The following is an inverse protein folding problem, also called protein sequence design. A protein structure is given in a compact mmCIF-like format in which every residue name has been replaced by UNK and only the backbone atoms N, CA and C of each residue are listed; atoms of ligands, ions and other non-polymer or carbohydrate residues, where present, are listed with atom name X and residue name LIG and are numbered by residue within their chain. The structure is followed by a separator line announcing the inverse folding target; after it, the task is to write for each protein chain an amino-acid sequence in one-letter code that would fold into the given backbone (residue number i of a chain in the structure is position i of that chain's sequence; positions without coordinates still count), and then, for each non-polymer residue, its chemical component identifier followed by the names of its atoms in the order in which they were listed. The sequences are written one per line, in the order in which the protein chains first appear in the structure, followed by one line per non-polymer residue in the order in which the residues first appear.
data_IF_147863660674
#
_entry.id   IF_147863660674
#
_cell.length_a   1.000
_cell.length_b   1.000
_cell.length_c   1.000
_cell.angle_alpha   90.00
_cell.angle_beta   90.00
_cell.angle_gamma   90.00
#
_symmetry.space_group_name_H-M   'P 1'
#
loop_
_entity.id
_entity.type
_entity.pdbx_description
1 polymer ?
#
# COMPACT_ATOMS: atom_id res chain seq x y z
N UNK A 1 -0.69 17.63 -34.11
CA UNK A 1 -2.06 16.69 -33.89
C UNK A 1 -1.72 16.04 -32.91
N UNK A 2 -0.50 14.47 -33.13
CA UNK A 2 -0.05 13.57 -32.19
C UNK A 2 0.25 13.75 -30.84
N UNK A 3 0.93 15.00 -30.61
CA UNK A 3 1.65 15.83 -29.90
C UNK A 3 0.61 16.39 -28.56
N UNK A 4 -0.90 16.90 -29.09
CA UNK A 4 -2.07 17.66 -28.16
C UNK A 4 -3.01 16.27 -28.04
N UNK A 5 -3.17 15.33 -28.66
CA UNK A 5 -3.47 13.72 -28.34
C UNK A 5 -2.92 13.44 -27.10
N UNK A 6 -1.90 13.67 -27.05
CA UNK A 6 -0.78 12.74 -25.96
C UNK A 6 -1.06 13.69 -24.45
N UNK A 7 -0.81 14.95 -24.81
CA UNK A 7 -0.72 15.73 -23.86
C UNK A 7 -2.38 15.99 -22.94
N UNK A 8 -3.63 16.21 -24.17
CA UNK A 8 -4.65 15.96 -23.78
C UNK A 8 -4.79 14.52 -22.46
N UNK A 9 -4.72 13.23 -22.92
CA UNK A 9 -5.35 12.24 -22.47
C UNK A 9 -3.55 12.32 -21.32
N UNK A 10 -2.92 12.86 -21.17
CA UNK A 10 -2.41 12.80 -19.67
C UNK A 10 -2.83 13.63 -18.83
N UNK A 11 -3.29 14.78 -19.59
CA UNK A 11 -3.72 15.41 -18.74
C UNK A 11 -4.95 14.87 -17.15
N UNK A 12 -5.71 14.32 -18.43
CA UNK A 12 -6.62 13.37 -17.76
C UNK A 12 -6.25 12.17 -16.70
N UNK A 13 -5.41 12.15 -16.75
CA UNK A 13 -4.69 10.72 -15.67
C UNK A 13 -3.96 11.43 -14.27
N UNK A 14 -3.79 12.91 -14.59
CA UNK A 14 -3.68 13.85 -13.62
C UNK A 14 -4.35 14.17 -12.42
N UNK A 15 -5.63 14.33 -13.07
CA UNK A 15 -6.41 14.76 -12.46
C UNK A 15 -6.98 13.94 -10.81
N UNK A 16 -6.86 14.26 -9.78
CA UNK A 16 -7.22 13.74 -9.03
C UNK A 16 -8.92 12.94 -8.41
N UNK A 17 -8.87 11.67 -8.33
CA UNK A 17 -10.25 10.93 -8.96
C UNK A 17 -10.88 11.95 -7.39
N UNK A 18 -11.75 11.82 -7.91
CA UNK A 18 -13.10 12.32 -6.68
C UNK A 18 -13.71 10.87 -5.96
N UNK A 19 -13.45 10.60 -4.79
CA UNK A 19 -14.01 9.95 -4.32
C UNK A 19 -15.43 9.67 -4.04
N UNK A 20 -16.05 9.24 -4.61
CA UNK A 20 -17.77 9.01 -4.34
C UNK A 20 -18.21 8.06 -3.38
N UNK A 21 -18.94 8.56 -2.47
CA UNK A 21 -20.09 7.70 -1.88
C UNK A 21 -21.17 7.12 -2.43
N UNK A 22 -21.27 5.54 -2.51
CA UNK A 22 -22.85 5.23 -2.98
C UNK A 22 -23.58 4.50 -2.03
N UNK A 23 -24.80 4.97 -1.72
CA UNK A 23 -25.75 4.47 -0.97
C UNK A 23 -26.07 3.32 -1.42
N UNK A 24 -26.43 2.09 -0.89
CA UNK A 24 -27.50 1.09 -1.15
C UNK A 24 -28.42 0.83 -0.51
N UNK A 25 -29.60 0.47 -0.94
CA UNK A 25 -30.70 0.51 -0.27
C UNK A 25 -30.91 -0.48 1.02
N UNK A 26 -30.04 -1.30 0.67
CA UNK A 26 -29.34 -2.06 1.87
C UNK A 26 -28.73 -1.46 2.87
N UNK A 27 -29.02 -0.23 3.17
CA UNK A 27 -28.39 0.67 3.94
C UNK A 27 -26.40 0.24 3.91
N UNK A 28 -25.87 -0.35 2.88
CA UNK A 28 -24.61 -0.82 2.79
C UNK A 28 -24.12 0.68 1.85
N UNK A 29 -22.62 0.93 2.26
CA UNK A 29 -22.17 2.26 2.19
C UNK A 29 -20.89 1.79 1.03
N UNK A 30 -20.60 2.22 -0.07
CA UNK A 30 -19.61 1.86 -1.20
C UNK A 30 -18.64 3.33 -1.00
N UNK A 31 -17.27 3.36 -0.83
CA UNK A 31 -16.58 4.17 -0.69
C UNK A 31 -15.66 3.73 -2.06
N UNK A 32 -15.63 4.59 -3.45
CA UNK A 32 -14.54 4.28 -4.30
C UNK A 32 -14.49 5.17 -5.59
N UNK A 33 -13.64 4.98 -5.90
CA UNK A 33 -13.91 5.90 -7.80
C UNK A 33 -14.46 5.42 -8.31
N UNK A 34 -15.74 5.82 -9.13
CA UNK A 34 -16.64 5.36 -10.44
C UNK A 34 -15.23 5.11 -11.65
N UNK A 35 -15.09 3.87 -11.84
CA UNK A 35 -14.02 3.21 -12.98
C UNK A 35 -14.93 3.37 -13.94
N UNK A 36 -15.87 2.29 -14.33
CA UNK A 36 -16.62 2.59 -15.19
C UNK A 36 -18.24 2.48 -15.35
N UNK A 37 -18.93 2.75 -16.51
CA UNK A 37 -20.76 2.68 -16.19
C UNK A 37 -21.00 2.23 -17.23
N UNK A 38 -21.75 0.65 -17.09
CA UNK A 38 -22.26 -0.14 -18.22
C UNK A 38 -23.80 -0.24 -18.53
N UNK A 39 -24.35 -0.20 -19.61
CA UNK A 39 -25.56 -0.43 -19.93
C UNK A 39 -25.78 -1.79 -20.56
N UNK A 40 -26.02 -2.60 -19.78
CA UNK A 40 -26.28 -4.18 -20.29
C UNK A 40 -28.10 -3.93 -21.02
N UNK A 41 -28.32 -4.69 -21.88
CA UNK A 41 -29.26 -4.93 -22.64
C UNK A 41 -29.69 -6.47 -22.82
N UNK A 42 -30.04 -6.86 -21.85
CA UNK A 42 -30.83 -8.44 -22.01
C UNK A 42 -32.02 -8.30 -22.86
N UNK A 43 -32.24 -8.64 -23.67
CA UNK A 43 -33.32 -9.57 -24.90
C UNK A 43 -34.16 -10.95 -23.81
N UNK A 44 -34.83 -10.64 -23.35
CA UNK A 44 -35.47 -12.11 -22.49
C UNK A 44 -37.09 -12.14 -23.35
N UNK A 45 -37.21 -12.57 -24.14
CA UNK A 45 -38.70 -12.77 -25.00
C UNK A 45 -38.87 -11.41 -25.74
N UNK A 46 -37.88 -11.02 -26.64
CA UNK A 46 -38.29 -9.92 -27.34
C UNK A 46 -38.37 -8.29 -26.46
N UNK A 47 -38.61 -7.99 -25.12
CA UNK A 47 -37.96 -6.83 -24.03
C UNK A 47 -36.93 -6.64 -23.90
N UNK A 48 -36.44 -5.72 -24.24
CA UNK A 48 -35.04 -4.82 -23.71
C UNK A 48 -35.01 -4.30 -22.74
N UNK A 49 -34.76 -5.31 -21.58
CA UNK A 49 -34.25 -4.67 -20.42
C UNK A 49 -32.96 -3.82 -20.12
N UNK A 50 -33.02 -2.56 -20.43
CA UNK A 50 -31.71 -1.80 -20.10
C UNK A 50 -31.44 -2.18 -18.31
N UNK A 51 -30.27 -2.72 -18.17
CA UNK A 51 -30.06 -2.92 -16.61
C UNK A 51 -28.70 -1.74 -17.00
N UNK A 52 -28.92 -0.80 -16.04
CA UNK A 52 -27.43 -0.20 -15.65
C UNK A 52 -26.76 -0.61 -14.65
N UNK A 53 -25.69 -0.45 -14.63
CA UNK A 53 -24.66 -1.02 -13.66
C UNK A 53 -23.11 0.05 -13.05
N UNK A 54 -22.42 0.51 -12.22
CA UNK A 54 -21.40 1.29 -11.86
C UNK A 54 -20.22 0.49 -11.70
N UNK A 55 -19.64 0.45 -11.93
CA UNK A 55 -18.38 -0.06 -11.46
C UNK A 55 -17.54 0.88 -10.68
N UNK A 56 -17.10 0.61 -9.25
CA UNK A 56 -16.53 1.13 -8.56
C UNK A 56 -15.06 0.35 -8.19
N UNK A 57 -13.56 1.34 -8.12
CA UNK A 57 -12.83 1.17 -7.63
C UNK A 57 -12.63 1.42 -6.47
N UNK A 58 -12.48 -0.06 -5.28
CA UNK A 58 -12.95 0.23 -3.57
C UNK A 58 -11.36 0.33 -3.54
N UNK A 59 -10.77 0.91 -2.00
CA UNK A 59 -10.25 0.73 -1.55
C UNK A 59 -10.09 -0.27 -0.63
N UNK A 60 -9.31 -0.31 0.32
CA UNK A 60 -9.66 -1.31 1.39
C UNK A 60 -9.38 -2.94 1.17
N UNK A 61 -8.59 -3.27 0.77
CA UNK A 61 -9.00 -4.94 -0.20
C UNK A 61 -8.78 -5.42 0.90
N UNK A 62 -8.41 -5.33 2.07
CA UNK A 62 -8.04 -6.22 3.28
C UNK A 62 -9.19 -6.02 3.81
N UNK A 63 -10.15 -5.35 3.63
CA UNK A 63 -11.49 -5.81 4.19
C UNK A 63 -12.80 -6.47 3.13
N UNK A 64 -12.59 -5.92 2.00
CA UNK A 64 -13.52 -5.88 1.15
C UNK A 64 -12.97 -7.44 0.47
N UNK A 65 -11.69 -7.82 0.23
CA UNK A 65 -11.31 -8.50 -0.40
C UNK A 65 -11.28 -8.83 -1.79
N UNK A 66 -11.35 -7.65 -2.45
CA UNK A 66 -11.78 -7.17 -4.07
C UNK A 66 -11.11 -5.41 -3.84
N UNK A 67 -10.90 -5.60 -5.32
CA UNK A 67 -10.76 -3.86 -5.50
C UNK A 67 -11.54 -3.77 -6.42
N UNK A 68 -12.23 -4.08 -6.93
CA UNK A 68 -13.72 -3.48 -7.60
C UNK A 68 -14.96 -4.12 -7.63
N UNK A 69 -15.90 -3.31 -7.17
CA UNK A 69 -17.41 -3.78 -7.29
C UNK A 69 -17.92 -3.19 -8.51
N UNK A 70 -19.23 -3.96 -8.71
CA UNK A 70 -20.09 -3.72 -9.79
C UNK A 70 -21.23 -3.40 -8.57
N UNK A 71 -22.19 -2.31 -8.56
CA UNK A 71 -23.29 -1.91 -8.34
C UNK A 71 -24.34 -1.61 -8.77
N UNK A 72 -25.65 -2.34 -9.38
CA UNK A 72 -26.29 -2.93 -10.67
C UNK A 72 -27.21 -1.07 -9.86
N UNK A 73 -27.79 -0.38 -10.54
CA UNK A 73 -28.09 0.80 -10.59
C UNK A 73 -29.61 0.82 -9.57
N UNK A 74 -30.12 -0.39 -9.98
CA UNK A 74 -31.70 -0.42 -9.10
C UNK A 74 -31.24 -0.94 -7.58
N UNK A 75 -29.78 -0.97 -7.54
CA UNK A 75 -29.77 -1.07 -5.95
C UNK A 75 -28.92 0.32 -5.46
N UNK A 76 -28.79 0.97 -6.08
CA UNK A 76 -27.93 2.58 -5.97
C UNK A 76 -29.45 3.23 -5.18
N UNK A 77 -29.19 3.63 -3.31
CA UNK A 77 -30.04 4.66 -3.34
C UNK A 77 -29.55 6.02 -3.68
N UNK A 78 -28.45 6.34 -3.35
CA UNK A 78 -27.95 7.99 -4.03
C UNK A 78 -26.44 7.63 -4.31
N UNK A 79 -26.02 8.52 -5.01
CA UNK A 79 -24.74 8.50 -5.72
C UNK A 79 -24.27 10.00 -5.36
N UNK A 80 -22.81 10.12 -4.71
CA UNK A 80 -22.15 11.75 -3.93
C UNK A 80 -20.97 11.65 -4.17
N UNK A 81 -20.29 12.51 -4.29
CA UNK A 81 -18.80 13.27 -4.07
C UNK A 81 -18.83 13.47 -2.07
N UNK A 82 -18.28 12.65 -1.02
CA UNK A 82 -18.03 13.57 0.41
C UNK A 82 -16.90 13.73 0.05
N UNK A 83 -16.89 15.16 0.31
CA UNK A 83 -15.38 15.85 0.86
C UNK A 83 -14.89 15.10 2.19
N UNK A 84 -15.72 14.90 2.91
CA UNK A 84 -15.14 14.23 4.24
C UNK A 84 -13.79 13.41 4.26
N UNK A 85 -14.05 12.06 3.27
CA UNK A 85 -13.36 11.45 2.56
C UNK A 85 -12.17 11.35 2.16
N UNK A 86 -11.01 10.98 3.09
CA UNK A 86 -9.36 10.84 3.38
C UNK A 86 -9.48 9.96 2.27
N UNK A 87 -8.37 10.18 1.44
CA UNK A 87 -7.68 9.09 0.23
C UNK A 87 -6.58 9.03 0.90
N UNK A 88 -6.07 7.89 1.56
CA UNK A 88 -4.59 7.35 1.75
C UNK A 88 -3.72 6.50 0.67
N UNK A 89 -2.92 7.10 -0.02
CA UNK A 89 -1.98 6.28 -0.76
C UNK A 89 -0.89 5.12 0.07
N UNK A 90 -0.78 4.36 0.09
CA UNK A 90 0.05 3.26 1.00
C UNK A 90 0.51 2.82 0.02
N UNK A 91 1.63 2.38 0.65
CA UNK A 91 2.75 1.77 0.05
C UNK A 91 2.18 0.24 -0.46
N UNK A 92 2.15 -0.13 0.21
CA UNK A 92 1.94 -2.00 0.15
C UNK A 92 -0.10 -1.74 0.33
N UNK A 93 -0.69 -2.89 -0.06
CA UNK A 93 -2.21 -3.04 -0.32
C UNK A 93 -2.96 -2.21 -0.92
N UNK A 94 -2.52 -1.21 -1.65
CA UNK A 94 -3.14 0.14 -2.53
C UNK A 94 -3.44 0.74 -1.91
N UNK A 95 -4.90 1.90 -2.17
CA UNK A 95 -5.65 2.72 -1.97
C UNK A 95 -6.17 2.89 -0.43
N UNK A 96 -6.30 3.45 0.64
CA UNK A 96 -7.65 3.18 1.59
C UNK A 96 -8.17 4.60 1.38
N UNK A 97 -9.23 4.54 1.43
CA UNK A 97 -10.42 4.76 1.77
C UNK A 97 -11.57 4.91 3.16
N UNK A 98 -11.60 6.13 3.57
CA UNK A 98 -12.18 6.60 4.84
C UNK A 98 -12.30 7.91 5.58
N UNK A 99 -13.01 7.78 6.90
CA UNK A 99 -13.05 8.94 7.06
C UNK A 99 -12.12 8.90 8.47
N UNK A 100 -11.57 10.29 8.44
CA UNK A 100 -10.20 10.38 9.88
C UNK A 100 -11.32 11.04 11.13
N UNK A 101 -11.17 10.27 11.98
CA UNK A 101 -11.88 9.93 12.79
C UNK A 101 -10.73 10.83 14.17
N UNK A 102 -9.77 10.48 14.58
CA UNK A 102 -8.68 10.68 15.33
C UNK A 102 -7.19 10.53 15.25
N UNK A 103 -6.33 11.23 15.34
CA UNK A 103 -5.12 11.06 15.02
C UNK A 103 -4.20 10.74 16.32
N UNK A 104 -3.32 9.43 16.94
CA UNK A 104 -2.78 9.14 18.31
C UNK A 104 -1.61 8.97 17.74
N UNK A 105 -0.44 9.82 18.48
CA UNK A 105 0.55 9.55 18.25
C UNK A 105 1.21 8.62 19.54
N UNK A 106 2.29 7.87 19.04
CA UNK A 106 3.04 6.95 20.35
C UNK A 106 2.01 6.15 21.17
N UNK A 107 0.89 5.96 20.98
CA UNK A 107 -0.20 5.24 21.54
C UNK A 107 -1.11 6.85 22.49
N UNK A 108 -0.64 7.67 22.35
CA UNK A 108 -1.62 8.87 22.98
C UNK A 108 -2.33 9.29 21.91
N UNK A 109 -3.46 9.76 22.28
CA UNK A 109 -4.83 10.35 21.69
C UNK A 109 -3.59 11.61 21.51
N UNK A 110 -3.89 12.46 20.18
CA UNK A 110 -3.02 13.85 19.53
C UNK A 110 -4.26 14.97 19.41
N UNK A 111 -5.44 14.37 18.68
CA UNK A 111 -6.45 15.31 18.51
C UNK A 111 -7.61 13.80 17.79
N UNK A 112 -8.93 14.49 17.82
CA UNK A 112 -9.91 13.83 17.32
C UNK A 112 -11.18 14.79 16.76
N UNK A 113 -12.43 14.39 15.66
CA UNK A 113 -13.03 15.45 14.84
C UNK A 113 -12.08 16.39 14.26
N UNK A 114 -12.79 18.16 14.18
CA UNK A 114 -12.51 18.53 13.34
C UNK A 114 -10.92 18.92 13.37
N UNK A 115 -10.14 18.95 14.43
CA UNK A 115 -8.78 19.07 14.92
C UNK A 115 -8.56 17.65 14.19
N UNK A 116 -8.86 16.40 13.87
CA UNK A 116 -7.46 15.48 13.62
C UNK A 116 -6.82 15.83 12.34
N UNK A 117 -7.42 16.37 10.98
CA UNK A 117 -6.80 16.58 9.88
C UNK A 117 -5.27 17.70 9.90
N UNK A 118 -5.29 18.68 10.35
CA UNK A 118 -4.25 19.67 11.19
C UNK A 118 -3.60 18.54 11.99
N UNK A 119 -3.85 18.25 12.65
CA UNK A 119 -2.59 16.94 13.42
C UNK A 119 -2.04 16.07 12.46
N UNK A 120 -2.82 15.36 11.98
CA UNK A 120 -2.55 14.74 10.81
C UNK A 120 -1.21 15.11 9.96
N UNK A 121 -1.40 16.39 9.56
CA UNK A 121 -0.70 17.35 8.70
C UNK A 121 0.80 17.46 9.34
N UNK A 122 0.80 18.46 10.79
CA UNK A 122 1.62 18.27 11.24
C UNK A 122 2.40 17.21 11.91
N UNK A 123 1.94 16.23 11.73
CA UNK A 123 3.28 14.94 12.34
C UNK A 123 3.40 14.12 10.84
N UNK A 124 2.80 13.93 9.49
CA UNK A 124 3.00 13.89 8.51
C UNK A 124 4.85 13.35 8.31
N UNK A 125 5.48 15.06 8.27
CA UNK A 125 6.74 14.67 7.80
C UNK A 125 7.64 13.75 8.63
N UNK A 126 7.53 13.76 9.69
CA UNK A 126 7.87 12.80 11.07
C UNK A 126 7.68 11.18 10.32
N UNK A 127 6.06 11.21 10.49
CA UNK A 127 5.98 9.89 9.47
C UNK A 127 6.92 9.58 8.13
N UNK A 128 6.85 9.66 7.83
CA UNK A 128 7.37 9.75 6.17
C UNK A 128 8.79 9.62 6.06
N UNK A 129 9.53 10.38 7.18
CA UNK A 129 10.96 10.50 7.53
C UNK A 129 11.09 9.02 8.03
N UNK A 130 10.72 8.40 8.95
CA UNK A 130 10.62 7.17 9.92
C UNK A 130 10.14 6.24 8.75
N UNK A 131 9.71 5.85 7.60
CA UNK A 131 8.87 4.96 6.93
C UNK A 131 9.90 5.80 5.87
N UNK A 132 11.12 6.43 5.15
CA UNK A 132 12.07 6.74 4.18
C UNK A 132 12.96 5.77 5.12
N UNK A 133 13.57 6.13 6.04
CA UNK A 133 15.02 5.30 7.17
C UNK A 133 14.27 3.82 7.37
N UNK A 134 13.09 3.41 7.91
CA UNK A 134 13.03 1.59 7.21
C UNK A 134 13.16 0.95 6.54
N UNK A 135 12.98 1.93 5.00
CA UNK A 135 12.93 1.24 3.61
C UNK A 135 14.40 1.16 3.56
N UNK A 136 15.25 1.91 3.76
CA UNK A 136 16.51 2.37 3.76
C UNK A 136 17.26 0.87 3.94
N UNK A 137 16.56 0.63 5.38
CA UNK A 137 17.22 -0.09 6.42
C UNK A 137 16.99 -1.62 5.94
N UNK A 138 15.66 -2.07 5.63
CA UNK A 138 15.03 -3.03 4.97
C UNK A 138 15.82 -3.37 3.73
N UNK A 139 15.81 -2.36 2.54
CA UNK A 139 16.20 -2.76 1.39
C UNK A 139 17.68 -2.81 0.99
N UNK A 140 18.90 -1.99 1.70
CA UNK A 140 20.15 -1.35 2.00
C UNK A 140 20.99 -2.29 2.65
N UNK A 141 20.81 -1.92 3.82
CA UNK A 141 21.38 -2.21 5.21
C UNK A 141 21.21 -3.80 5.25
N UNK A 142 20.52 -4.20 5.01
CA UNK A 142 19.81 -6.14 5.63
C UNK A 142 20.19 -6.56 4.43
N UNK A 143 20.53 -5.79 3.40
CA UNK A 143 21.02 -6.59 1.77
C UNK A 143 22.43 -6.85 2.35
N UNK A 144 23.05 -6.00 2.36
CA UNK A 144 24.91 -5.49 2.57
C UNK A 144 25.55 -6.69 3.39
N UNK A 145 24.19 -7.00 4.81
CA UNK A 145 24.85 -7.48 5.97
C UNK A 145 24.27 -9.04 5.45
N UNK A 146 23.40 -9.06 4.82
CA UNK A 146 22.94 -10.92 4.08
C UNK A 146 24.22 -10.86 3.00
N UNK A 147 24.38 -10.08 2.26
CA UNK A 147 25.54 -10.53 0.98
C UNK A 147 27.08 -10.94 1.95
N UNK A 148 27.37 -9.85 2.84
CA UNK A 148 28.12 -10.70 3.73
C UNK A 148 28.13 -11.92 4.73
N UNK A 149 27.43 -12.27 5.27
CA UNK A 149 27.08 -13.61 5.74
C UNK A 149 27.29 -14.72 4.57
N UNK A 150 26.36 -14.32 3.73
CA UNK A 150 26.96 -15.27 2.59
C UNK A 150 27.96 -15.65 1.55
N UNK A 151 28.62 -14.27 1.78
CA UNK A 151 30.14 -14.55 1.56
C UNK A 151 31.27 -15.06 2.37
N UNK A 152 30.91 -14.76 3.60
CA UNK A 152 31.74 -15.66 4.66
C UNK A 152 31.66 -17.47 4.43
N UNK A 153 30.17 -17.89 4.66
CA UNK A 153 29.72 -18.60 4.39
C UNK A 153 30.20 -19.58 3.32
N UNK A 154 30.17 -18.83 2.20
CA UNK A 154 30.58 -19.90 0.49
C UNK A 154 32.16 -19.41 1.14
N UNK A 155 33.08 -18.93 1.81
CA UNK A 155 34.27 -19.41 2.15
C UNK A 155 34.69 -20.35 2.64
N UNK A 156 33.96 -20.24 3.69
CA UNK A 156 33.74 -21.66 5.12
C UNK A 156 34.09 -22.50 3.84
N UNK A 157 33.15 -22.87 3.43
CA UNK A 157 32.25 -24.14 2.27
C UNK A 157 33.25 -24.42 1.36
N UNK A 158 34.30 -23.61 1.05
CA UNK A 158 35.30 -23.78 -0.07
C UNK A 158 36.70 -24.23 0.43
N UNK A 159 36.70 -23.75 1.58
CA UNK A 159 37.88 -23.57 2.67
C UNK A 159 37.99 -25.39 3.08
N UNK A 160 36.96 -26.00 3.09
CA UNK A 160 36.49 -27.23 3.67
C UNK A 160 36.43 -28.04 2.59
N UNK A 161 36.06 -27.95 0.89
CA UNK A 161 36.34 -29.10 0.20
C UNK A 161 37.76 -28.95 -0.20
N UNK A 162 38.70 -27.75 -0.83
CA UNK A 162 40.02 -28.12 -0.34
C UNK A 162 40.84 -28.46 0.69
N UNK A 163 40.24 -29.36 2.04
CA UNK A 163 41.05 -29.74 2.72
C UNK A 163 41.73 -28.68 3.30
N UNK A 164 41.71 -27.40 3.54
CA UNK A 164 42.66 -26.55 3.78
C UNK A 164 41.95 -25.54 4.38
N UNK A 165 41.53 -26.18 5.89
CA UNK A 165 41.39 -25.28 7.26
C UNK A 165 41.97 -25.23 8.19
N UNK A 166 42.83 -24.06 8.34
CA UNK A 166 43.69 -23.54 9.14
C UNK A 166 42.63 -22.89 10.26
N UNK A 167 42.60 -23.76 11.62
CA UNK A 167 42.02 -23.32 12.70
C UNK A 167 42.20 -21.75 12.97
N UNK A 168 43.02 -21.04 12.43
CA UNK A 168 42.62 -19.31 12.57
C UNK A 168 42.03 -19.05 11.22
N UNK A 169 42.02 -19.30 10.42
CA UNK A 169 41.09 -19.00 9.21
C UNK A 169 39.47 -19.25 9.54
N UNK A 170 39.37 -20.36 10.27
CA UNK A 170 38.03 -20.91 10.67
C UNK A 170 37.72 -19.83 12.02
N UNK A 171 38.50 -19.69 12.51
CA UNK A 171 37.95 -18.38 13.87
C UNK A 171 37.49 -17.18 13.77
N UNK A 172 38.35 -16.83 12.92
CA UNK A 172 38.12 -15.45 11.74
C UNK A 172 36.49 -15.23 11.11
N UNK A 173 36.31 -16.38 10.23
CA UNK A 173 34.84 -16.50 9.96
C UNK A 173 33.82 -16.74 10.40
N UNK A 174 34.30 -17.09 11.44
CA UNK A 174 32.92 -17.61 12.94
C UNK A 174 33.11 -16.39 13.54
N UNK A 175 33.84 -15.66 13.54
CA UNK A 175 33.83 -14.47 14.40
C UNK A 175 33.14 -13.62 13.97
N UNK A 176 33.42 -13.23 12.66
CA UNK A 176 32.63 -12.51 11.44
C UNK A 176 31.44 -12.80 11.18
N UNK A 177 30.99 -14.20 10.64
CA UNK A 177 29.50 -14.41 10.78
C UNK A 177 28.87 -13.96 11.96
N UNK A 178 29.36 -14.25 13.36
CA UNK A 178 28.45 -13.93 14.41
C UNK A 178 28.30 -12.63 14.68
N UNK A 179 29.69 -11.50 14.39
CA UNK A 179 29.35 -10.20 14.42
C UNK A 179 28.45 -9.65 13.36
N UNK A 180 28.24 -10.27 12.01
CA UNK A 180 27.21 -9.90 10.83
C UNK A 180 25.92 -10.29 11.03
N UNK A 181 25.65 -11.32 11.91
CA UNK A 181 24.51 -11.87 11.99
C UNK A 181 23.85 -11.00 13.19
N UNK A 182 24.51 -10.75 14.28
CA UNK A 182 24.35 -9.59 15.80
C UNK A 182 23.71 -8.23 14.85
N UNK A 183 24.47 -7.78 13.73
CA UNK A 183 23.82 -6.27 12.60
C UNK A 183 23.02 -6.79 12.55
N UNK A 184 22.73 -7.97 11.57
CA UNK A 184 21.32 -8.54 11.11
C UNK A 184 20.20 -8.16 11.91
N UNK A 185 20.29 -9.05 13.28
CA UNK A 185 19.05 -8.72 14.25
C UNK A 185 18.95 -7.51 14.51
N UNK A 186 19.20 -6.26 14.69
CA UNK A 186 19.88 -5.32 15.22
C UNK A 186 19.08 -4.57 13.74
N UNK A 187 19.46 -4.39 12.90
CA UNK A 187 18.82 -3.89 11.77
C UNK A 187 17.69 -4.14 11.72
N UNK A 188 17.26 -5.33 11.88
CA UNK A 188 15.76 -6.43 11.42
C UNK A 188 14.82 -5.39 12.80
N UNK A 189 15.27 -5.04 13.92
CA UNK A 189 14.57 -5.09 15.21
C UNK A 189 14.52 -3.58 15.12
N UNK A 190 15.53 -2.74 14.14
CA UNK A 190 15.17 -1.43 14.23
C UNK A 190 14.04 -0.62 12.76
N UNK A 191 14.21 -1.68 11.57
CA UNK A 191 13.36 -1.71 10.96
C UNK A 191 11.66 -1.97 11.30
N UNK A 192 11.70 -2.59 12.51
CA UNK A 192 10.12 -2.92 12.76
C UNK A 192 9.37 -4.18 12.25
N UNK A 193 10.50 -5.23 11.52
CA UNK A 193 10.37 -6.28 10.82
C UNK A 193 10.01 -7.49 11.51
#
# INVERSE_FOLDING_TARGET
GLLLLVIASGFTFFWPFEITTAERFDDTRVLGVVSATQVERKDISGQIIKSAQTQFKVGNRELYGFDFLWVPAKELKSLGVDRDVVAVERQEYGDFYGFLQRVEHRGQLVAEGAAAWPALLQHQPEARELAARSTTIQRRDIGEVNARIQKAKLRLKLAQQRGAIDPLLQSEIDAALARDTAEYDRLRAESGA
#
